data_IF_620298649327
#
_entry.id   IF_620298649327
#
_cell.length_a   1.000
_cell.length_b   1.000
_cell.length_c   1.000
_cell.angle_alpha   90.00
_cell.angle_beta   90.00
_cell.angle_gamma   90.00
#
_symmetry.space_group_name_H-M   'P 1'
#
loop_
_entity.id
_entity.type
_entity.pdbx_description
1 polymer ?
#
# COMPACT_ATOMS: atom_id res chain seq x y z
N UNK A 1 -14.98 11.11 -33.89
CA UNK A 1 -14.33 10.51 -32.53
C UNK A 1 -12.92 10.80 -32.21
N UNK A 2 -12.79 11.82 -31.53
CA UNK A 2 -12.38 13.33 -30.14
C UNK A 2 -10.45 12.40 -29.90
N UNK A 3 -9.46 12.41 -30.11
CA UNK A 3 -7.99 11.88 -30.04
C UNK A 3 -8.12 12.06 -28.46
N UNK A 4 -8.70 13.31 -27.79
CA UNK A 4 -8.38 13.60 -26.40
C UNK A 4 -9.02 12.87 -25.53
N UNK A 5 -9.98 12.08 -25.83
CA UNK A 5 -10.97 10.81 -25.02
C UNK A 5 -9.95 9.19 -24.89
N UNK A 6 -9.09 9.23 -26.51
CA UNK A 6 -8.01 7.95 -26.09
C UNK A 6 -7.38 8.47 -25.20
N UNK A 7 -6.35 9.59 -25.15
CA UNK A 7 -5.23 9.45 -24.16
C UNK A 7 -5.75 9.88 -22.47
N UNK A 8 -7.03 10.46 -22.55
CA UNK A 8 -7.27 10.37 -20.82
C UNK A 8 -7.83 8.87 -20.60
N UNK A 9 -8.31 7.88 -21.67
CA UNK A 9 -8.35 6.08 -20.97
C UNK A 9 -7.36 5.94 -20.77
N UNK A 10 -6.16 5.65 -21.82
CA UNK A 10 -4.92 5.37 -21.45
C UNK A 10 -3.98 5.90 -20.17
N UNK A 11 -4.30 7.43 -20.00
CA UNK A 11 -3.36 7.70 -18.74
C UNK A 11 -3.83 7.34 -17.50
N UNK A 12 -5.45 6.69 -17.68
CA UNK A 12 -6.36 5.94 -16.65
C UNK A 12 -5.73 4.71 -16.31
N UNK A 13 -5.45 3.85 -17.30
CA UNK A 13 -4.94 3.08 -17.66
C UNK A 13 -3.38 2.67 -16.97
N UNK A 14 -3.03 3.46 -16.93
CA UNK A 14 -1.27 3.37 -16.77
C UNK A 14 -1.31 3.77 -15.20
N UNK A 15 -1.80 4.29 -14.76
CA UNK A 15 -1.60 5.21 -13.58
C UNK A 15 -2.32 3.46 -12.53
N UNK A 16 -3.26 3.14 -12.98
CA UNK A 16 -3.87 1.75 -12.22
C UNK A 16 -2.90 1.04 -11.67
N UNK A 17 -2.35 0.55 -12.85
CA UNK A 17 -1.25 -0.56 -12.86
C UNK A 17 0.44 -0.58 -11.99
N UNK A 18 1.14 1.24 -12.28
CA UNK A 18 1.80 1.56 -11.40
C UNK A 18 1.48 1.53 -9.75
N UNK A 19 0.57 2.19 -9.66
CA UNK A 19 -0.14 2.50 -8.09
C UNK A 19 -0.30 1.14 -7.25
N UNK A 20 -1.03 0.38 -8.52
CA UNK A 20 -1.05 -0.99 -7.47
C UNK A 20 0.78 -1.95 -7.52
N UNK A 21 1.34 -1.66 -7.97
CA UNK A 21 3.12 -1.73 -8.17
C UNK A 21 3.79 -1.19 -6.80
N UNK A 22 3.32 -0.40 -7.14
CA UNK A 22 3.63 0.57 -5.49
C UNK A 22 3.41 0.07 -4.50
N UNK A 23 2.03 0.09 -4.55
CA UNK A 23 1.25 -0.11 -3.21
C UNK A 23 1.28 -1.63 -2.61
N UNK A 24 1.93 -2.67 -3.53
CA UNK A 24 2.56 -3.95 -3.50
C UNK A 24 4.14 -4.11 -2.72
N UNK A 25 4.81 -3.36 -3.27
CA UNK A 25 5.63 -3.07 -2.97
C UNK A 25 6.35 -2.36 -1.79
N UNK A 26 5.22 -1.49 -1.41
CA UNK A 26 5.37 -0.38 -0.11
C UNK A 26 4.79 -1.67 0.92
N UNK A 27 3.66 -2.44 1.05
CA UNK A 27 3.19 -3.32 1.43
C UNK A 27 4.03 -4.27 2.10
N UNK A 28 4.95 -5.29 1.28
CA UNK A 28 5.86 -5.66 1.42
C UNK A 28 6.83 -5.81 2.47
N UNK A 29 7.77 -3.81 1.73
CA UNK A 29 8.91 -3.02 2.50
C UNK A 29 8.31 -2.91 4.10
N UNK A 30 6.73 -2.59 4.72
CA UNK A 30 6.47 -1.92 5.77
C UNK A 30 6.48 -3.41 6.22
N UNK A 31 5.62 -4.34 6.01
CA UNK A 31 5.57 -5.56 6.51
C UNK A 31 6.71 -6.26 7.08
N UNK A 32 7.60 -6.18 6.16
CA UNK A 32 9.36 -6.66 6.69
C UNK A 32 9.87 -5.90 7.49
N UNK A 33 9.67 -4.42 7.29
CA UNK A 33 10.56 -3.27 8.14
C UNK A 33 10.24 -3.05 9.82
N UNK A 34 8.61 -3.60 10.01
CA UNK A 34 7.49 -3.78 11.17
C UNK A 34 8.21 -4.68 12.11
N UNK A 35 7.98 -6.09 11.59
CA UNK A 35 8.40 -7.22 11.87
C UNK A 35 10.09 -7.07 12.59
N UNK A 36 11.10 -6.35 12.22
CA UNK A 36 12.32 -6.01 12.58
C UNK A 36 12.52 -5.23 13.13
N UNK A 37 11.06 -4.01 13.88
CA UNK A 37 11.70 -2.85 14.90
C UNK A 37 10.88 -3.65 15.99
N UNK A 38 11.44 -2.42 16.89
CA UNK A 38 10.96 -2.52 18.27
C UNK A 38 9.48 -2.66 18.50
N UNK A 39 8.94 -2.06 17.63
CA UNK A 39 7.80 -0.92 17.60
C UNK A 39 6.82 -2.56 17.09
N UNK A 40 7.20 -3.58 16.49
CA UNK A 40 6.70 -5.45 16.51
C UNK A 40 6.33 -5.99 17.92
N UNK A 41 7.59 -5.78 18.91
CA UNK A 41 7.84 -6.32 19.70
C UNK A 41 6.62 -5.54 20.72
N UNK A 42 6.78 -3.88 20.81
CA UNK A 42 5.69 -3.47 21.31
C UNK A 42 4.21 -3.75 21.07
N UNK A 43 4.25 -3.78 19.80
CA UNK A 43 2.47 -4.47 19.44
C UNK A 43 2.17 -5.72 19.41
N UNK A 44 3.33 -7.18 20.08
CA UNK A 44 3.14 -8.19 20.15
C UNK A 44 2.98 -8.07 22.04
N UNK A 45 3.56 -7.39 22.66
CA UNK A 45 3.55 -7.21 23.88
C UNK A 45 2.17 -6.80 24.05
N UNK A 46 1.35 -5.79 23.47
CA UNK A 46 -0.13 -5.15 24.00
C UNK A 46 -1.05 -5.96 23.34
N UNK A 47 -0.98 -6.18 22.27
CA UNK A 47 -1.88 -7.15 21.64
C UNK A 47 -1.48 -9.04 20.98
N UNK A 48 -0.99 -9.09 21.35
CA UNK A 48 -0.62 -10.74 21.12
C UNK A 48 0.03 -11.17 19.75
N UNK A 49 1.04 -11.95 19.91
CA UNK A 49 1.92 -12.51 18.20
C UNK A 49 0.26 -12.80 16.91
N UNK A 50 -0.91 -13.37 18.11
CA UNK A 50 -1.98 -13.76 16.82
C UNK A 50 -2.73 -12.31 16.60
N UNK A 51 -3.12 -11.29 17.23
CA UNK A 51 -3.72 -10.62 16.47
C UNK A 51 -2.80 -8.99 16.09
N UNK A 52 -1.39 -9.10 16.59
CA UNK A 52 -0.58 -8.34 15.57
C UNK A 52 -0.25 -9.06 14.42
N UNK A 53 -0.76 -10.34 13.92
CA UNK A 53 -0.29 -10.66 12.86
C UNK A 53 -1.61 -10.55 12.07
N UNK A 54 -2.65 -10.61 12.59
CA UNK A 54 -4.09 -10.10 12.00
C UNK A 54 -3.71 -8.72 11.60
N UNK A 55 -3.89 -7.96 11.96
CA UNK A 55 -3.08 -6.31 11.60
C UNK A 55 -2.61 -6.30 10.54
N UNK A 56 -0.77 -6.74 11.09
CA UNK A 56 0.10 -6.75 9.72
C UNK A 56 -1.04 -7.14 8.70
N UNK A 57 -1.25 -8.38 8.29
CA UNK A 57 -1.77 -9.35 7.31
C UNK A 57 -3.20 -7.84 6.51
N UNK A 58 -3.83 -7.45 7.23
CA UNK A 58 -4.80 -6.05 7.15
C UNK A 58 -4.05 -4.81 6.64
N UNK A 59 -3.31 -4.44 7.03
CA UNK A 59 -2.54 -3.62 7.04
C UNK A 59 -2.07 -3.53 5.52
N UNK A 60 -3.02 -3.26 4.42
CA UNK A 60 -2.45 -3.44 2.89
C UNK A 60 -2.59 -1.89 2.62
N UNK A 61 -1.33 -1.33 1.99
CA UNK A 61 -1.38 0.18 1.45
C UNK A 61 -1.74 0.40 0.68
N UNK A 62 -3.22 1.00 0.76
CA UNK A 62 -4.31 1.27 -0.19
C UNK A 62 -3.77 2.68 -0.75
N UNK A 63 -2.99 2.96 -1.77
CA UNK A 63 -2.15 3.78 -2.78
C UNK A 63 -3.87 4.34 -2.84
N UNK A 64 -4.39 5.31 -2.33
CA UNK A 64 -5.61 6.54 -3.12
C UNK A 64 -5.01 7.29 -3.97
N UNK A 65 -5.30 7.18 -5.48
CA UNK A 65 -4.97 8.24 -6.13
C UNK A 65 -6.00 9.09 -6.34
N UNK A 66 -5.40 10.62 -5.53
CA UNK A 66 -5.77 11.97 -5.24
C UNK A 66 -5.00 12.42 -4.45
N UNK A 67 -3.68 12.23 -3.55
CA UNK A 67 -3.01 12.65 -2.47
C UNK A 67 -1.58 13.56 -3.67
N UNK A 68 -2.12 14.78 -3.84
CA UNK A 68 -1.22 15.65 -4.60
C UNK A 68 0.53 15.94 -4.23
N UNK A 69 1.73 15.28 -4.30
CA UNK A 69 2.76 16.05 -3.44
C UNK A 69 2.83 17.13 -2.55
N UNK A 70 3.03 17.29 -2.12
CA UNK A 70 3.70 18.58 -0.94
C UNK A 70 4.64 18.84 -1.65
#
# INVERSE_FOLDING_TARGET
MSKGKRLKSKRKQLGRGFLSEISDRLTKNFQRELRNSELWDEMVAEFGEKRAEELLRECKAEVRPGLPPY
#
